data_IF_083296625864
#
_entry.id   IF_083296625864
#
_cell.length_a   1.000
_cell.length_b   1.000
_cell.length_c   1.000
_cell.angle_alpha   90.00
_cell.angle_beta   90.00
_cell.angle_gamma   90.00
#
_symmetry.space_group_name_H-M   'P 1'
#
loop_
_entity.id
_entity.type
_entity.pdbx_description
1 polymer ?
#
# COMPACT_ATOMS: atom_id res chain seq x y z
N UNK A 1 -57.56 20.07 2.50
CA UNK A 1 -56.85 18.92 2.45
C UNK A 1 -55.72 18.64 1.68
N UNK A 2 -55.04 19.86 0.24
CA UNK A 2 -53.97 19.67 0.19
C UNK A 2 -52.56 20.46 0.99
N UNK A 3 -52.89 20.75 1.84
CA UNK A 3 -51.98 22.15 2.87
C UNK A 3 -51.28 21.00 3.55
N UNK A 4 -52.51 20.05 4.47
CA UNK A 4 -51.98 19.40 5.44
C UNK A 4 -50.68 18.42 5.11
N UNK A 5 -51.09 18.52 3.26
CA UNK A 5 -49.73 16.64 3.06
C UNK A 5 -48.40 17.31 2.70
N UNK A 6 -48.55 19.01 2.25
CA UNK A 6 -47.20 19.20 1.82
C UNK A 6 -46.25 19.24 3.65
N UNK A 7 -46.95 19.56 4.68
CA UNK A 7 -46.31 20.30 5.67
C UNK A 7 -45.62 19.11 6.33
N UNK A 8 -46.56 18.01 5.82
CA UNK A 8 -46.26 16.26 6.86
C UNK A 8 -45.25 16.58 6.13
N UNK A 9 -44.85 16.37 4.41
CA UNK A 9 -44.09 15.74 3.20
C UNK A 9 -42.46 17.17 3.82
N UNK A 10 -42.42 18.03 4.15
CA UNK A 10 -41.41 18.47 4.17
C UNK A 10 -40.73 18.65 5.96
N UNK A 11 -41.85 17.73 7.08
CA UNK A 11 -41.67 17.78 7.85
C UNK A 11 -40.68 16.20 8.09
N UNK A 12 -40.89 15.45 7.23
CA UNK A 12 -40.24 14.30 7.32
C UNK A 12 -39.25 14.53 6.13
N UNK A 13 -39.08 15.12 5.42
CA UNK A 13 -37.69 15.72 4.41
C UNK A 13 -36.72 15.82 5.12
N UNK A 14 -37.04 16.70 6.20
CA UNK A 14 -35.97 17.26 7.41
C UNK A 14 -35.36 16.41 8.11
N UNK A 15 -36.39 15.61 8.69
CA UNK A 15 -36.02 14.57 9.70
C UNK A 15 -34.95 13.42 8.95
N UNK A 16 -35.18 12.91 7.45
CA UNK A 16 -34.21 12.44 6.81
C UNK A 16 -33.08 13.25 7.22
N UNK A 17 -33.33 14.24 6.07
CA UNK A 17 -31.95 15.14 6.38
C UNK A 17 -31.32 15.18 7.83
N UNK A 18 -31.56 15.67 8.88
CA UNK A 18 -31.51 15.35 9.96
C UNK A 18 -30.67 14.31 10.53
N UNK A 19 -31.22 12.82 10.26
CA UNK A 19 -30.79 11.60 10.49
C UNK A 19 -30.09 11.53 9.75
N UNK A 20 -29.74 11.48 8.46
CA UNK A 20 -28.23 11.20 7.25
C UNK A 20 -27.34 12.02 7.95
N UNK A 21 -27.56 13.15 8.30
CA UNK A 21 -26.40 14.45 8.77
C UNK A 21 -26.20 14.01 10.31
N UNK A 22 -26.53 13.47 11.17
CA UNK A 22 -25.84 12.66 12.30
C UNK A 22 -25.66 11.23 12.12
N UNK A 23 -26.13 10.74 11.06
CA UNK A 23 -25.72 9.44 10.53
C UNK A 23 -24.11 9.40 10.06
N UNK A 24 -24.22 10.37 9.28
CA UNK A 24 -22.56 11.07 8.75
C UNK A 24 -21.78 11.15 9.55
N UNK A 25 -21.60 12.01 10.44
CA UNK A 25 -20.21 12.23 11.46
C UNK A 25 -20.48 10.81 12.87
N UNK A 26 -21.52 10.15 12.55
CA UNK A 26 -20.96 8.70 13.97
C UNK A 26 -20.32 7.82 12.57
N UNK A 27 -20.71 7.63 11.56
CA UNK A 27 -20.08 6.51 10.80
C UNK A 27 -18.66 7.31 10.39
N UNK A 28 -18.33 8.32 10.09
CA UNK A 28 -17.00 8.88 10.12
C UNK A 28 -16.11 8.60 11.37
N UNK A 29 -17.03 9.05 12.60
CA UNK A 29 -16.33 8.98 13.91
C UNK A 29 -15.85 7.33 13.97
N UNK A 30 -16.43 6.11 13.63
CA UNK A 30 -16.75 5.18 13.97
C UNK A 30 -15.74 4.50 12.86
N UNK A 31 -15.47 4.60 11.73
CA UNK A 31 -14.63 4.19 10.50
C UNK A 31 -12.68 4.89 11.17
N UNK A 32 -13.06 6.49 11.64
CA UNK A 32 -11.71 6.98 12.10
C UNK A 32 -11.09 6.05 13.28
N UNK A 33 -11.58 5.70 13.75
CA UNK A 33 -11.73 4.82 15.29
C UNK A 33 -10.94 3.39 15.26
N UNK A 34 -12.02 3.01 14.15
CA UNK A 34 -11.70 1.39 13.41
C UNK A 34 -10.18 1.78 12.58
N UNK A 35 -9.72 3.07 12.29
CA UNK A 35 -8.66 2.65 11.16
C UNK A 35 -7.73 3.23 12.15
N UNK A 36 -7.65 3.64 13.81
CA UNK A 36 -7.04 4.06 14.70
C UNK A 36 -6.78 2.73 15.38
N UNK A 37 -7.22 1.90 15.75
CA UNK A 37 -7.36 0.54 15.77
C UNK A 37 -6.62 -0.31 15.24
N UNK A 38 -7.14 -0.64 13.93
CA UNK A 38 -5.88 -1.21 12.91
C UNK A 38 -4.72 -1.03 12.87
N UNK A 39 -4.29 0.47 13.16
CA UNK A 39 -2.78 1.25 13.02
C UNK A 39 -1.99 0.49 14.16
N UNK A 40 -2.81 0.54 15.54
CA UNK A 40 -1.91 0.19 17.12
C UNK A 40 -2.05 -1.21 16.94
N UNK A 41 -3.09 -2.02 16.40
CA UNK A 41 -2.73 -3.62 15.92
C UNK A 41 -1.60 -3.61 15.27
N UNK A 42 -1.06 -3.48 14.28
CA UNK A 42 -0.28 -3.39 13.46
C UNK A 42 1.28 -2.69 13.52
N UNK A 43 0.89 -1.86 14.40
CA UNK A 43 2.39 -1.45 15.30
C UNK A 43 2.32 -2.45 16.48
N UNK A 44 1.28 -3.09 17.38
CA UNK A 44 1.71 -4.31 18.27
C UNK A 44 2.29 -5.22 17.42
N UNK A 45 1.61 -5.86 16.66
CA UNK A 45 1.62 -7.19 15.51
C UNK A 45 3.30 -7.13 14.94
N UNK A 46 3.76 -6.19 14.55
CA UNK A 46 5.25 -5.56 14.19
C UNK A 46 6.16 -5.38 14.99
N UNK A 47 6.30 -4.94 16.23
CA UNK A 47 6.64 -5.37 17.55
C UNK A 47 7.04 -6.65 18.30
N UNK A 48 5.75 -7.53 18.07
CA UNK A 48 5.92 -8.53 18.71
C UNK A 48 6.35 -9.26 17.91
N UNK A 49 6.26 -9.09 16.56
CA UNK A 49 7.00 -10.20 15.86
C UNK A 49 8.84 -9.85 15.66
N UNK A 50 8.67 -8.51 15.77
CA UNK A 50 10.18 -8.31 16.20
C UNK A 50 10.77 -8.79 16.87
N UNK A 51 10.47 -9.01 18.22
CA UNK A 51 10.72 -9.48 19.13
C UNK A 51 11.27 -11.38 19.28
N UNK A 52 10.05 -11.66 18.58
CA UNK A 52 10.34 -13.27 18.32
C UNK A 52 11.50 -13.09 17.24
N UNK A 53 11.49 -12.43 15.98
CA UNK A 53 12.56 -12.87 15.45
C UNK A 53 14.07 -12.13 16.16
N UNK A 54 13.87 -11.34 16.96
CA UNK A 54 15.04 -11.16 17.43
C UNK A 54 15.70 -12.62 18.49
N UNK A 55 14.57 -13.17 19.27
CA UNK A 55 14.47 -14.27 20.40
C UNK A 55 15.23 -15.32 19.56
N UNK A 56 14.28 -16.03 18.62
CA UNK A 56 14.41 -16.72 17.46
C UNK A 56 14.68 -17.00 16.46
N UNK A 57 15.94 -16.22 15.58
CA UNK A 57 16.33 -15.89 14.48
C UNK A 57 16.22 -16.98 13.90
N UNK A 58 16.56 -18.23 14.05
CA UNK A 58 15.84 -19.50 12.69
C UNK A 58 15.23 -20.26 14.11
N UNK A 59 13.70 -19.46 13.15
CA UNK A 59 12.51 -20.25 13.85
C UNK A 59 11.76 -21.36 13.14
N UNK A 60 11.66 -22.38 13.93
CA UNK A 60 11.46 -23.70 13.35
C UNK A 60 9.47 -23.92 12.44
N UNK A 61 9.02 -22.51 12.41
CA UNK A 61 7.69 -22.25 11.71
C UNK A 61 8.26 -21.85 10.28
N UNK A 62 9.49 -20.57 10.67
CA UNK A 62 9.98 -20.43 9.22
C UNK A 62 10.46 -21.93 8.42
N UNK A 63 11.21 -22.16 8.73
CA UNK A 63 12.14 -23.45 8.25
C UNK A 63 11.22 -24.46 7.47
N UNK A 64 9.69 -24.98 8.95
CA UNK A 64 9.02 -25.80 8.18
C UNK A 64 8.04 -25.30 7.02
N UNK A 65 7.98 -23.63 7.01
CA UNK A 65 7.02 -22.88 5.98
C UNK A 65 7.65 -22.78 4.32
N UNK A 66 9.15 -22.21 4.93
CA UNK A 66 9.75 -22.47 3.51
C UNK A 66 9.79 -23.88 2.83
N UNK A 67 10.70 -25.58 3.31
CA UNK A 67 10.62 -26.48 3.08
C UNK A 67 9.16 -27.08 2.47
N UNK A 68 7.77 -26.73 3.12
CA UNK A 68 6.77 -26.60 2.31
C UNK A 68 6.27 -26.14 1.33
N UNK A 69 6.33 -24.71 0.87
CA UNK A 69 6.69 -23.76 -0.47
C UNK A 69 7.27 -24.98 -1.07
N UNK A 70 9.01 -24.58 -0.85
CA UNK A 70 10.01 -25.68 -1.67
C UNK A 70 9.66 -26.83 -2.34
N UNK A 71 8.98 -27.51 -1.15
CA UNK A 71 8.57 -29.20 -2.01
C UNK A 71 7.31 -29.03 -3.17
N UNK A 72 7.33 -27.86 -3.69
CA UNK A 72 6.27 -27.75 -4.75
C UNK A 72 7.47 -27.35 -6.10
N UNK A 73 7.62 -28.31 -6.64
CA UNK A 73 8.33 -28.91 -7.71
C UNK A 73 7.92 -28.39 -9.29
N UNK A 74 6.69 -27.99 -9.11
CA UNK A 74 6.15 -27.33 -10.39
C UNK A 74 6.83 -27.01 -11.53
N UNK A 75 7.41 -27.15 -12.56
CA UNK A 75 8.51 -26.45 -13.29
C UNK A 75 7.76 -24.41 -13.34
N UNK A 76 6.88 -24.61 -13.98
CA UNK A 76 5.80 -23.01 -14.44
C UNK A 76 5.69 -22.21 -12.95
N UNK A 77 5.98 -22.82 -11.76
CA UNK A 77 5.86 -22.15 -10.68
C UNK A 77 7.14 -21.63 -9.93
N UNK A 78 8.44 -22.30 -10.66
CA UNK A 78 9.50 -21.65 -10.29
C UNK A 78 9.75 -20.68 -11.41
N UNK A 79 9.19 -20.80 -12.79
CA UNK A 79 9.35 -19.39 -13.68
C UNK A 79 8.37 -18.15 -12.93
N UNK A 80 7.24 -18.70 -12.57
CA UNK A 80 6.53 -17.91 -11.74
C UNK A 80 7.16 -16.89 -10.76
N UNK A 81 7.74 -17.37 -9.71
CA UNK A 81 8.61 -16.93 -8.64
C UNK A 81 9.77 -16.28 -8.70
N UNK A 82 10.90 -16.85 -9.82
CA UNK A 82 11.81 -16.19 -10.62
C UNK A 82 11.28 -15.27 -11.06
N UNK A 83 10.33 -14.78 -12.02
CA UNK A 83 10.04 -13.72 -12.69
C UNK A 83 9.19 -12.56 -11.36
N UNK A 84 8.43 -12.89 -10.71
CA UNK A 84 8.01 -11.93 -10.22
C UNK A 84 8.91 -11.16 -8.74
N UNK A 85 10.15 -12.57 -8.54
CA UNK A 85 11.27 -11.60 -7.72
C UNK A 85 12.16 -10.70 -8.57
N UNK A 86 12.08 -10.98 -9.71
CA UNK A 86 13.24 -10.38 -10.81
C UNK A 86 13.07 -9.01 -10.99
N UNK A 87 11.40 -8.83 -10.86
CA UNK A 87 11.06 -7.14 -11.17
C UNK A 87 11.52 -5.67 -9.24
N UNK A 88 11.19 -6.71 -8.47
CA UNK A 88 12.16 -6.48 -7.30
C UNK A 88 13.23 -6.09 -7.15
N UNK A 89 14.16 -6.15 -8.22
CA UNK A 89 16.00 -6.41 -8.07
C UNK A 89 16.37 -5.09 -9.09
N UNK A 90 16.98 -4.79 -8.55
CA UNK A 90 18.03 -3.39 -9.04
C UNK A 90 18.71 -3.65 -10.93
N UNK A 91 19.03 -3.23 -11.82
CA UNK A 91 17.91 -2.11 -12.40
C UNK A 91 16.73 -2.14 -12.79
N UNK A 92 15.54 -3.41 -12.81
CA UNK A 92 13.93 -3.90 -12.98
C UNK A 92 13.33 -2.95 -11.77
N UNK A 93 13.42 -2.46 -11.17
CA UNK A 93 12.60 -2.15 -9.81
C UNK A 93 12.63 -0.27 -10.59
N UNK A 94 14.02 -0.09 -10.57
CA UNK A 94 13.87 0.99 -10.63
C UNK A 94 13.75 1.69 -11.84
N UNK A 95 13.64 0.95 -12.90
CA UNK A 95 13.30 1.33 -14.15
C UNK A 95 11.69 1.17 -14.28
N UNK A 96 11.00 -0.04 -13.58
CA UNK A 96 9.60 0.14 -13.92
C UNK A 96 9.07 1.10 -12.89
N UNK A 97 9.93 1.56 -11.51
CA UNK A 97 8.68 2.90 -10.97
C UNK A 97 9.10 4.19 -11.70
N UNK A 98 10.35 3.81 -12.41
CA UNK A 98 10.81 5.49 -12.81
C UNK A 98 9.55 5.71 -14.10
N UNK A 99 9.28 4.45 -14.99
CA UNK A 99 8.21 4.81 -16.09
C UNK A 99 6.94 4.92 -15.84
N UNK A 100 6.75 4.08 -14.12
CA UNK A 100 5.28 4.46 -13.70
C UNK A 100 5.30 5.95 -13.27
N UNK A 101 6.10 6.06 -12.63
CA UNK A 101 6.19 7.69 -12.07
C UNK A 101 6.17 8.80 -13.44
N UNK A 102 6.98 8.55 -14.35
CA UNK A 102 6.40 9.33 -15.72
C UNK A 102 5.69 9.15 -16.28
N UNK A 103 5.41 8.44 -16.32
CA UNK A 103 3.50 8.22 -17.05
C UNK A 103 2.75 9.00 -15.80
N UNK A 104 2.68 9.09 -14.27
CA UNK A 104 1.82 9.87 -13.90
C UNK A 104 2.05 11.22 -14.16
N UNK A 105 3.32 11.71 -14.20
CA UNK A 105 3.86 12.67 -14.83
C UNK A 105 3.29 13.36 -16.39
N UNK A 106 3.43 12.82 -17.01
CA UNK A 106 3.08 13.07 -18.43
C UNK A 106 1.29 13.19 -18.60
N UNK A 107 0.43 12.52 -17.74
CA UNK A 107 -0.44 12.73 -17.01
C UNK A 107 -0.91 14.20 -16.56
N UNK A 108 0.19 14.92 -16.15
CA UNK A 108 -0.37 16.07 -15.67
C UNK A 108 -0.42 15.93 -13.82
N UNK A 109 0.18 15.01 -13.75
CA UNK A 109 -0.47 14.43 -12.24
C UNK A 109 0.86 14.76 -11.22
N UNK A 110 1.34 15.78 -11.12
CA UNK A 110 3.01 15.90 -10.88
C UNK A 110 2.83 15.95 -9.73
N UNK A 111 2.12 15.91 -8.64
CA UNK A 111 2.31 15.90 -7.25
C UNK A 111 2.46 14.56 -7.11
N UNK A 112 1.16 13.49 -7.21
CA UNK A 112 1.20 12.12 -7.54
C UNK A 112 2.55 12.03 -8.08
N UNK A 113 3.29 11.72 -9.26
CA UNK A 113 4.02 11.41 -9.11
C UNK A 113 5.46 11.03 -8.36
N UNK A 114 5.58 12.91 -7.67
CA UNK A 114 6.59 13.34 -6.28
C UNK A 114 6.14 12.32 -5.14
N UNK A 115 4.45 12.25 -5.08
CA UNK A 115 4.46 11.85 -3.93
C UNK A 115 5.02 10.02 -4.13
N UNK A 116 5.05 9.43 -5.43
CA UNK A 116 4.96 8.45 -5.39
C UNK A 116 6.09 7.67 -5.39
N UNK A 117 7.73 8.76 -5.71
CA UNK A 117 8.93 8.75 -5.50
C UNK A 117 9.21 9.40 -3.97
N UNK A 118 8.21 9.99 -3.31
CA UNK A 118 8.64 10.04 -1.80
C UNK A 118 7.83 8.62 -1.07
N UNK A 119 7.27 8.08 -1.40
CA UNK A 119 6.96 6.63 -1.19
C UNK A 119 7.77 5.59 -1.10
N UNK A 120 8.17 5.15 -2.85
CA UNK A 120 9.01 4.55 -2.45
C UNK A 120 10.24 4.79 -1.86
N UNK A 121 10.84 6.23 -1.65
CA UNK A 121 11.94 6.18 -1.29
C UNK A 121 12.21 6.21 0.28
N UNK A 122 10.96 6.93 1.32
CA UNK A 122 10.73 6.49 2.61
C UNK A 122 10.42 5.43 2.90
N UNK A 123 10.06 4.01 2.14
CA UNK A 123 9.48 3.04 2.67
C UNK A 123 11.06 2.05 2.51
N UNK A 124 11.96 2.54 1.16
CA UNK A 124 13.16 2.17 1.28
C UNK A 124 14.18 2.50 2.48
N UNK A 125 14.10 3.78 2.88
CA UNK A 125 14.94 4.00 3.68
C UNK A 125 14.47 3.80 5.40
N UNK A 126 13.37 3.40 5.75
CA UNK A 126 12.54 2.66 6.73
C UNK A 126 13.07 1.09 6.83
N UNK A 127 12.99 0.61 5.57
CA UNK A 127 13.21 -0.58 5.67
C UNK A 127 15.00 -0.73 5.94
N UNK A 128 16.05 -0.31 5.11
CA UNK A 128 16.94 0.23 5.34
C UNK A 128 17.38 0.07 7.09
N UNK A 129 16.91 1.04 7.93
CA UNK A 129 17.02 1.63 8.77
C UNK A 129 16.54 0.01 10.11
N UNK A 130 15.20 -0.10 9.73
CA UNK A 130 14.89 -1.70 10.42
C UNK A 130 16.46 -3.12 9.98
N UNK A 131 16.35 -3.37 8.69
CA UNK A 131 17.60 -4.02 8.75
C UNK A 131 18.60 -4.20 9.59
N UNK A 132 19.25 -3.00 9.78
CA UNK A 132 20.42 -2.69 10.82
C UNK A 132 20.15 -2.60 11.95
N UNK A 133 18.72 -2.66 12.51
CA UNK A 133 18.62 -2.32 13.73
C UNK A 133 17.88 -3.91 14.36
N UNK A 134 18.25 -4.79 13.40
CA UNK A 134 17.37 -5.93 13.53
C UNK A 134 18.47 -7.14 13.48
N UNK A 135 19.22 -6.94 12.57
CA UNK A 135 20.01 -8.21 11.95
C UNK A 135 20.28 -9.05 12.44
N UNK A 136 18.62 -9.54 11.28
CA UNK A 136 18.37 -10.96 11.21
C UNK A 136 19.19 -12.00 10.30
N UNK A 137 19.68 -13.22 10.57
CA UNK A 137 20.29 -13.72 9.69
C UNK A 137 19.02 -14.33 9.01
N UNK A 138 20.10 -14.59 7.39
CA UNK A 138 19.14 -15.39 6.18
C UNK A 138 18.70 -16.41 6.19
N UNK A 139 18.03 -17.03 5.42
CA UNK A 139 17.84 -19.09 5.22
C UNK A 139 19.31 -18.90 4.52
N UNK A 140 19.69 -20.32 4.78
CA UNK A 140 21.29 -21.24 4.67
C UNK A 140 21.16 -22.14 4.31
N UNK A 141 21.69 -23.01 2.85
CA UNK A 141 21.67 -23.85 2.57
C UNK A 141 21.66 -25.18 3.54
N UNK A 142 21.98 -25.17 4.75
CA UNK A 142 21.56 -26.32 5.43
C UNK A 142 20.27 -26.39 6.10
N UNK A 143 19.64 -25.29 5.72
CA UNK A 143 18.16 -25.40 6.44
C UNK A 143 17.09 -25.30 5.08
N UNK A 144 17.47 -25.21 3.97
CA UNK A 144 16.18 -24.84 2.57
C UNK A 144 17.00 -24.97 1.83
N UNK A 145 16.99 -24.87 0.25
CA UNK A 145 17.12 -24.06 -0.99
C UNK A 145 17.59 -22.89 -1.10
N UNK A 146 18.77 -22.58 -1.44
CA UNK A 146 18.71 -21.03 -1.73
C UNK A 146 19.15 -20.91 -2.99
N UNK A 147 18.55 -20.34 -3.78
CA UNK A 147 18.82 -19.63 -5.39
C UNK A 147 19.77 -18.79 -5.28
N UNK A 148 20.16 -17.78 -4.76
CA UNK A 148 20.96 -16.96 -4.74
C UNK A 148 21.02 -16.15 -3.53
N UNK A 149 22.48 -16.17 -3.22
CA UNK A 149 23.18 -15.92 -1.76
C UNK A 149 22.96 -13.93 -2.10
N UNK A 150 22.76 -13.46 -0.86
CA UNK A 150 22.50 -11.75 -0.62
C UNK A 150 22.96 -11.64 0.78
N UNK A 151 24.14 -10.83 0.61
CA UNK A 151 24.84 -10.43 1.90
C UNK A 151 24.83 -9.21 3.16
N UNK A 152 23.08 -9.14 2.85
CA UNK A 152 22.56 -7.95 3.60
C UNK A 152 21.72 -8.58 4.74
N UNK A 153 21.27 -8.04 5.75
CA UNK A 153 20.16 -8.76 7.08
C UNK A 153 19.25 -9.08 6.31
N UNK A 154 18.32 -10.35 7.18
CA UNK A 154 16.45 -10.62 6.15
C UNK A 154 16.19 -9.91 6.81
N UNK A 155 15.43 -9.21 8.01
CA UNK A 155 14.22 -9.17 8.45
C UNK A 155 14.20 -7.23 8.63
N UNK A 156 13.28 -6.35 8.16
CA UNK A 156 12.20 -7.29 7.40
C UNK A 156 12.28 -7.27 5.88
N UNK A 157 11.90 -8.38 4.95
CA UNK A 157 11.83 -7.99 3.32
C UNK A 157 12.21 -6.81 2.72
N UNK A 158 12.83 -6.41 1.79
CA UNK A 158 12.80 -5.11 1.18
C UNK A 158 12.30 -5.01 0.47
N UNK A 159 12.40 -6.36 -0.64
CA UNK A 159 11.18 -6.33 -1.75
C UNK A 159 10.07 -6.32 -1.24
N UNK A 160 9.53 -6.83 -0.80
CA UNK A 160 8.13 -7.20 0.09
C UNK A 160 7.91 -5.53 0.38
N UNK A 161 8.76 -4.85 1.53
CA UNK A 161 8.25 -3.69 1.52
C UNK A 161 8.37 -2.39 0.36
N UNK A 162 9.40 -2.73 -0.61
CA UNK A 162 9.23 -1.86 -1.83
C UNK A 162 8.03 -2.11 -1.86
N UNK A 163 7.58 -3.18 -2.80
CA UNK A 163 6.30 -3.45 -3.47
C UNK A 163 4.96 -2.92 -2.37
N UNK A 164 4.83 -3.33 -1.12
CA UNK A 164 3.64 -2.23 -0.34
C UNK A 164 3.72 -0.76 -0.46
N UNK A 165 4.72 -0.63 -0.47
CA UNK A 165 5.18 0.96 -0.28
C UNK A 165 5.09 1.59 -1.69
N UNK A 166 5.43 1.32 -2.53
CA UNK A 166 5.36 1.90 -4.12
C UNK A 166 4.27 1.41 -5.00
N UNK A 167 3.98 0.23 -4.73
CA UNK A 167 2.91 -0.71 -5.66
C UNK A 167 1.25 -0.32 -5.08
N UNK A 168 1.55 -0.24 -3.79
CA UNK A 168 0.43 0.14 -2.82
C UNK A 168 0.21 1.97 -2.55
N UNK A 169 1.01 2.47 -2.63
CA UNK A 169 0.99 4.13 -3.40
C UNK A 169 0.13 3.63 -4.81
N UNK A 170 0.50 3.26 -5.34
CA UNK A 170 -0.27 3.65 -6.58
C UNK A 170 -1.37 2.71 -6.77
N UNK A 171 -1.59 1.73 -5.83
CA UNK A 171 -2.93 1.07 -5.95
C UNK A 171 -3.90 2.00 -5.19
N UNK A 172 -3.60 2.79 -4.12
CA UNK A 172 -4.17 4.05 -3.45
C UNK A 172 -4.53 5.08 -4.74
N UNK A 173 -3.60 5.33 -5.42
CA UNK A 173 -4.03 6.45 -6.63
C UNK A 173 -5.07 5.90 -7.42
N UNK A 174 -4.50 4.93 -7.93
CA UNK A 174 -5.68 4.67 -8.70
C UNK A 174 -6.84 3.83 -8.21
N UNK A 175 -6.96 4.13 -7.04
CA UNK A 175 -8.39 3.81 -6.21
C UNK A 175 -9.01 5.21 -5.96
N UNK A 176 -8.46 5.95 -5.68
CA UNK A 176 -9.10 7.56 -5.30
C UNK A 176 -9.50 8.75 -6.29
N UNK A 177 -8.65 8.40 -7.35
CA UNK A 177 -8.13 9.09 -8.94
C UNK A 177 -8.86 8.46 -10.20
N UNK A 178 -9.07 7.52 -9.87
CA UNK A 178 -9.83 6.65 -11.18
C UNK A 178 -11.63 6.38 -10.93
N UNK A 179 -12.10 6.57 -11.84
CA UNK A 179 -13.74 6.41 -11.89
C UNK A 179 -13.76 4.94 -11.93
N UNK A 180 -14.44 3.70 -10.82
CA UNK A 180 -14.52 2.78 -11.52
C UNK A 180 -15.49 2.25 -12.57
N UNK A 181 -14.59 1.08 -12.83
CA UNK A 181 -14.24 0.56 -14.24
C UNK A 181 -14.15 -1.00 -13.66
N UNK A 182 -14.50 -1.68 -14.67
CA UNK A 182 -14.31 -3.26 -14.59
C UNK A 182 -12.61 -3.07 -14.67
N UNK A 183 -11.71 -2.22 -15.88
CA UNK A 183 -10.33 -1.77 -16.02
C UNK A 183 -9.51 -1.60 -14.52
N UNK A 184 -10.33 -0.58 -13.95
CA UNK A 184 -9.48 -0.44 -12.42
C UNK A 184 -9.96 -1.41 -11.90
N UNK A 185 -10.82 -2.26 -11.37
CA UNK A 185 -11.19 -3.46 -10.82
C UNK A 185 -9.74 -4.46 -10.67
N UNK A 186 -9.88 -5.00 -12.18
CA UNK A 186 -9.13 -5.70 -12.30
C UNK A 186 -7.11 -5.70 -12.49
N UNK A 187 -6.91 -3.74 -12.55
CA UNK A 187 -5.83 -3.27 -12.14
C UNK A 187 -5.49 -3.60 -10.43
N UNK A 188 -6.60 -3.46 -9.60
CA UNK A 188 -5.97 -3.43 -8.35
C UNK A 188 -6.20 -4.37 -7.98
N UNK A 189 -6.90 -5.38 -8.49
CA UNK A 189 -6.50 -6.89 -8.02
C UNK A 189 -5.16 -7.44 -8.61
N UNK A 190 -4.88 -7.25 -9.71
CA UNK A 190 -3.41 -7.33 -10.27
C UNK A 190 -2.15 -6.63 -9.11
N UNK A 191 -2.42 -5.22 -8.82
CA UNK A 191 -1.30 -5.24 -7.95
C UNK A 191 -1.24 -5.42 -6.54
N UNK A 192 -2.55 -6.18 -6.08
CA UNK A 192 -2.77 -7.23 -4.94
C UNK A 192 -1.90 -8.31 -4.83
N UNK A 193 -2.45 -9.55 -6.29
CA UNK A 193 -1.47 -10.62 -6.12
C UNK A 193 -0.23 -10.20 -6.29
N UNK A 194 0.07 -9.06 -6.72
CA UNK A 194 1.76 -8.93 -7.74
C UNK A 194 2.45 -8.97 -5.88
N UNK A 195 1.81 -7.81 -5.12
CA UNK A 195 2.03 -7.76 -3.55
C UNK A 195 2.29 -8.92 -2.79
N UNK A 196 1.42 -9.53 -3.02
CA UNK A 196 1.47 -11.04 -2.21
C UNK A 196 2.21 -11.74 -2.63
N UNK A 197 2.11 -12.16 -4.20
CA UNK A 197 3.02 -13.17 -4.75
C UNK A 197 4.52 -13.13 -5.03
N UNK A 198 5.00 -11.44 -4.95
CA UNK A 198 6.32 -11.15 -4.38
C UNK A 198 6.85 -11.56 -2.98
N UNK A 199 5.56 -11.42 -1.54
CA UNK A 199 6.45 -12.36 -0.10
C UNK A 199 6.29 -13.66 -0.61
N UNK A 200 5.62 -14.60 -1.45
CA UNK A 200 5.93 -16.33 -1.76
C UNK A 200 7.14 -16.36 -2.68
N UNK A 201 7.55 -15.41 -3.33
CA UNK A 201 8.71 -15.85 -4.07
C UNK A 201 9.91 -15.60 -3.41
N UNK A 202 9.83 -14.36 -2.68
CA UNK A 202 11.47 -14.22 -1.64
C UNK A 202 11.31 -15.56 -0.70
N UNK A 203 10.15 -16.17 -0.26
CA UNK A 203 10.23 -17.36 0.79
C UNK A 203 10.55 -18.85 -0.33
N UNK A 204 10.05 -18.72 -1.70
CA UNK A 204 10.06 -20.11 -2.27
C UNK A 204 12.00 -20.31 -2.47
N UNK A 205 12.27 -18.94 -3.16
CA UNK A 205 13.94 -18.88 -3.74
C UNK A 205 15.01 -18.69 -2.27
N UNK A 206 14.54 -19.38 -1.29
CA UNK A 206 14.91 -19.13 0.38
C UNK A 206 16.27 -18.15 0.41
N UNK A 207 14.99 -16.57 0.16
CA UNK A 207 16.17 -15.69 0.37
C UNK A 207 15.95 -14.81 1.28
N UNK A 208 14.45 -15.28 2.35
CA UNK A 208 13.72 -14.91 3.02
C UNK A 208 12.86 -15.71 4.04
N UNK A 209 12.89 -15.29 5.45
CA UNK A 209 11.66 -16.38 6.08
C UNK A 209 10.38 -15.96 5.99
N UNK A 210 9.40 -17.05 6.23
CA UNK A 210 8.05 -16.40 6.11
C UNK A 210 8.07 -15.03 7.32
N UNK A 211 8.24 -15.10 8.57
CA UNK A 211 8.57 -14.01 9.41
C UNK A 211 9.36 -12.74 8.81
N UNK A 212 9.55 -12.94 7.81
CA UNK A 212 10.34 -11.20 7.42
C UNK A 212 9.37 -10.77 6.68
N UNK A 213 8.82 -11.42 5.56
CA UNK A 213 7.83 -11.51 4.67
C UNK A 213 6.45 -10.72 5.76
N UNK A 214 5.98 -11.76 6.38
CA UNK A 214 5.02 -10.85 7.68
C UNK A 214 5.37 -9.49 7.46
N UNK A 215 6.46 -9.39 8.93
CA UNK A 215 7.19 -8.17 9.23
C UNK A 215 7.16 -6.91 7.94
N UNK A 216 7.64 -7.29 6.96
CA UNK A 216 7.15 -6.27 6.01
C UNK A 216 5.93 -5.59 5.33
N UNK A 217 5.30 -6.87 5.43
CA UNK A 217 4.04 -6.09 5.05
C UNK A 217 3.56 -5.32 6.25
N UNK A 218 3.51 -5.69 7.27
CA UNK A 218 2.90 -5.34 8.58
C UNK A 218 4.29 -3.68 8.87
N UNK A 219 5.45 -3.29 8.78
CA UNK A 219 5.96 -2.49 8.37
C UNK A 219 5.60 -1.25 7.63
N UNK A 220 5.78 -2.46 6.05
CA UNK A 220 5.05 -1.34 4.70
C UNK A 220 4.29 -1.09 4.40
N UNK A 221 2.72 -1.49 5.24
CA UNK A 221 1.67 -1.23 5.73
C UNK A 221 1.73 0.20 6.53
N UNK A 222 2.19 0.63 7.61
CA UNK A 222 2.39 1.91 7.96
C UNK A 222 3.34 2.76 7.28
N UNK A 223 4.21 2.22 6.67
CA UNK A 223 5.22 3.30 5.73
C UNK A 223 4.01 3.42 4.62
N UNK A 224 3.29 2.74 4.29
CA UNK A 224 2.37 2.91 3.00
C UNK A 224 1.27 4.08 3.62
N UNK A 225 0.75 3.98 4.63
CA UNK A 225 -0.12 4.55 5.45
C UNK A 225 0.43 6.32 5.66
N UNK A 226 1.86 6.16 6.17
CA UNK A 226 2.47 7.77 5.83
C UNK A 226 2.95 8.32 5.10
N UNK A 227 2.77 7.28 3.68
CA UNK A 227 3.52 8.35 2.30
C UNK A 227 1.68 8.70 2.13
N UNK A 228 0.74 8.20 2.38
CA UNK A 228 -0.70 8.46 2.00
C UNK A 228 -1.12 9.79 2.53
N UNK A 229 -0.90 9.94 4.05
CA UNK A 229 -1.07 11.16 4.72
C UNK A 229 0.08 12.44 4.48
N UNK A 230 0.92 12.24 4.23
CA UNK A 230 1.91 13.07 3.45
C UNK A 230 1.56 13.43 2.50
N UNK A 231 1.16 12.78 1.44
CA UNK A 231 0.40 13.02 -0.33
C UNK A 231 -1.11 13.70 0.27
N UNK A 232 -1.72 14.08 1.06
CA UNK A 232 -3.60 14.37 1.63
C UNK A 232 -2.90 15.56 1.94
N UNK A 233 -2.13 15.23 2.75
CA UNK A 233 -1.41 16.41 3.32
C UNK A 233 -0.79 17.80 2.55
N UNK A 234 -0.16 17.35 1.64
CA UNK A 234 0.70 18.35 0.86
C UNK A 234 -0.32 18.73 -0.63
N UNK A 235 -1.74 17.93 -1.02
CA UNK A 235 -1.92 18.07 -1.79
C UNK A 235 -2.71 19.75 -2.18
N UNK A 236 -3.63 19.93 -1.00
CA UNK A 236 -4.21 21.39 -0.89
C UNK A 236 -3.52 22.72 -1.22
N UNK A 237 -1.68 22.23 -0.44
CA UNK A 237 -1.05 22.79 0.02
C UNK A 237 -0.23 23.20 -1.57
N UNK A 238 0.47 22.42 -2.11
CA UNK A 238 1.19 22.46 -3.20
C UNK A 238 0.77 23.26 -4.47
N UNK A 239 -0.42 21.69 -5.05
CA UNK A 239 -1.23 21.54 -6.12
C UNK A 239 -2.34 21.61 -6.01
N UNK A 240 -3.03 22.73 -5.96
CA UNK A 240 -5.29 23.40 -6.27
C UNK A 240 -5.30 23.21 -7.32
N UNK A 241 -4.74 23.60 -8.35
CA UNK A 241 -5.35 23.86 -9.85
C UNK A 241 -4.33 22.46 -10.83
N UNK A 242 -4.67 21.36 -10.62
CA UNK A 242 -4.21 20.34 -11.47
C UNK A 242 -5.16 20.36 -12.44
N UNK A 243 -5.08 20.05 -14.04
CA UNK A 243 -6.27 19.54 -14.53
C UNK A 243 -6.78 18.23 -14.55
N UNK A 244 -8.05 18.10 -14.08
CA UNK A 244 -8.55 17.09 -13.77
C UNK A 244 -9.06 17.07 -15.19
N UNK A 245 -8.66 15.98 -15.76
CA UNK A 245 -9.00 15.41 -17.17
C UNK A 245 -10.74 14.94 -16.62
N UNK A 246 -11.14 15.87 -17.58
CA UNK A 246 -12.74 15.86 -17.67
C UNK A 246 -13.93 16.73 -17.14
N UNK A 247 -12.90 18.13 -16.62
CA UNK A 247 -13.52 19.44 -16.02
C UNK A 247 -13.47 20.45 -17.41
N UNK A 248 -13.73 20.01 -18.96
CA UNK A 248 -13.56 20.29 -20.40
C UNK A 248 -15.02 21.22 -19.84
N UNK A 249 -16.02 21.17 -19.44
CA UNK A 249 -17.56 21.29 -19.92
C UNK A 249 -17.79 22.72 -18.61
N UNK A 250 -17.40 22.99 -17.89
CA UNK A 250 -18.05 24.13 -16.96
C UNK A 250 -18.04 25.25 -17.63
N UNK A 251 -18.76 26.20 -18.02
CA UNK A 251 -18.46 27.22 -18.62
C UNK A 251 -18.46 28.40 -17.39
N UNK A 252 -17.57 29.10 -17.59
CA UNK A 252 -16.98 30.13 -16.81
C UNK A 252 -17.99 31.55 -16.34
N UNK A 253 -19.06 31.34 -14.96
CA UNK A 253 -19.71 32.20 -15.09
C UNK A 253 -19.84 32.48 -13.46
N UNK A 254 -18.81 33.49 -13.54
CA UNK A 254 -18.81 34.51 -13.19
C UNK A 254 -17.93 35.44 -11.29
N UNK A 255 -17.61 36.40 -11.65
CA UNK A 255 -16.34 37.03 -10.78
C UNK A 255 -17.22 38.24 -9.88
N UNK A 256 -17.79 37.70 -8.67
CA UNK A 256 -18.45 38.24 -7.66
C UNK A 256 -18.02 37.83 -5.96
N UNK A 257 -16.81 37.82 -5.66
CA UNK A 257 -16.07 38.37 -4.12
C UNK A 257 -15.02 39.11 -3.72
N UNK A 258 -14.79 39.75 -4.35
CA UNK A 258 -13.92 40.71 -3.64
C UNK A 258 -14.34 41.64 -2.51
N UNK A 259 -13.72 41.46 -1.39
CA UNK A 259 -14.36 42.60 -0.01
C UNK A 259 -15.47 41.73 0.97
N UNK A 260 -14.27 41.05 1.85
CA UNK A 260 -14.87 41.70 3.49
C UNK A 260 -13.30 40.50 4.09
#
# INVERSE_FOLDING_TARGET
>A
MKEGNQAAQFTESARKAARAEKEQPAIRLLRSRLFLVGLIITIGAFGVLTALVKRFPTWDIDVAFSRALQSFTWEPWGWLMHFVSWIGFTPQNAIISGLVIFIIFILGWYWEAVSAGIAGALTMTVNFVAKNLIDRPRPTADLVEVFWHLEDFSFPSGHVMYFVGFFGFVFYLLYSLIKPSRKRTAALVALVLLIALVGFSRIWLGQHWMSDVLGAYLLGMLTLVASIVIYRWGKPRFFTHQPVGGDEDKPESDPIIRGL
#
